data_IF_799786633423
#
_entry.id   IF_799786633423
#
_cell.length_a   1.000
_cell.length_b   1.000
_cell.length_c   1.000
_cell.angle_alpha   90.00
_cell.angle_beta   90.00
_cell.angle_gamma   90.00
#
_symmetry.space_group_name_H-M   'P 1'
#
loop_
_entity.id
_entity.type
_entity.pdbx_description
1 polymer ?
#
# COMPACT_ATOMS: atom_id res chain seq x y z
N UNK A 1 9.19 25.83 -14.75
CA UNK A 1 10.05 25.24 -13.46
C UNK A 1 9.67 23.79 -12.67
N UNK A 2 10.48 23.84 -13.30
CA UNK A 2 10.49 21.82 -12.91
C UNK A 2 10.91 21.83 -11.42
N UNK A 3 9.99 21.17 -10.42
CA UNK A 3 10.52 21.14 -9.14
C UNK A 3 11.67 20.17 -9.06
N UNK A 4 12.90 20.39 -7.84
CA UNK A 4 13.66 19.13 -8.30
C UNK A 4 13.04 17.97 -7.62
N UNK A 5 12.91 16.82 -8.44
CA UNK A 5 12.72 15.29 -8.33
C UNK A 5 13.12 15.09 -6.84
N UNK A 6 14.65 15.70 -6.03
CA UNK A 6 14.98 14.81 -4.92
C UNK A 6 14.12 15.69 -3.76
N UNK A 7 13.14 17.14 -3.88
CA UNK A 7 12.64 17.74 -3.23
C UNK A 7 11.42 16.84 -2.83
N UNK A 8 10.82 16.28 -4.07
CA UNK A 8 9.67 15.71 -4.27
C UNK A 8 9.84 14.16 -3.00
N UNK A 9 11.24 13.93 -3.29
CA UNK A 9 11.33 12.42 -3.05
C UNK A 9 11.82 12.45 -1.16
N UNK A 10 12.47 13.93 -0.96
CA UNK A 10 12.58 14.04 0.28
C UNK A 10 11.11 14.23 1.40
N UNK A 11 10.11 14.61 0.37
CA UNK A 11 8.83 15.61 1.49
C UNK A 11 7.92 14.14 1.31
N UNK A 12 8.39 13.14 0.64
CA UNK A 12 7.53 11.67 0.52
C UNK A 12 7.75 10.98 1.74
N UNK A 13 9.42 10.77 1.98
CA UNK A 13 10.19 10.59 2.73
C UNK A 13 9.76 11.01 4.59
N UNK A 14 9.71 12.06 4.65
CA UNK A 14 9.17 12.57 5.50
C UNK A 14 8.10 12.34 5.88
N UNK A 15 6.71 12.50 5.35
CA UNK A 15 5.22 12.11 5.06
C UNK A 15 5.42 11.07 5.74
N UNK A 16 6.19 9.88 4.97
CA UNK A 16 6.21 8.26 5.52
C UNK A 16 6.52 8.24 6.75
N UNK A 17 7.59 9.04 6.99
CA UNK A 17 7.92 8.84 8.54
C UNK A 17 7.12 9.36 9.50
N UNK A 18 6.38 10.51 9.34
CA UNK A 18 5.30 10.90 10.18
C UNK A 18 3.88 10.10 10.23
N UNK A 19 3.75 9.62 8.72
CA UNK A 19 3.02 8.24 8.83
C UNK A 19 3.31 7.15 10.04
N UNK A 20 4.50 6.64 9.54
CA UNK A 20 4.54 5.45 10.80
C UNK A 20 4.55 6.34 12.57
N UNK A 21 5.32 7.36 12.50
CA UNK A 21 5.16 8.20 13.91
C UNK A 21 3.91 8.46 14.65
N UNK A 22 2.59 8.55 14.08
CA UNK A 22 1.34 9.06 14.35
C UNK A 22 0.67 7.86 14.66
N UNK A 23 1.20 6.68 14.10
CA UNK A 23 0.82 5.04 14.07
C UNK A 23 -0.54 4.97 12.95
N UNK A 24 -0.68 6.17 12.38
CA UNK A 24 -1.83 6.43 11.32
C UNK A 24 -1.47 5.02 9.69
N UNK A 25 0.04 4.74 9.54
CA UNK A 25 0.36 3.90 8.79
C UNK A 25 -0.21 2.49 9.16
N UNK A 26 0.09 1.88 10.52
CA UNK A 26 -0.27 0.56 11.30
C UNK A 26 -1.58 0.45 11.06
N UNK A 27 -2.26 1.69 11.26
CA UNK A 27 -3.78 1.62 10.57
C UNK A 27 -4.79 1.57 9.97
N UNK A 28 -3.77 2.54 8.71
CA UNK A 28 -4.26 2.24 7.24
C UNK A 28 -3.88 0.87 7.03
N UNK A 29 -2.61 0.48 7.23
CA UNK A 29 -1.87 -1.44 6.67
C UNK A 29 -2.97 -1.81 7.48
N UNK A 30 -3.07 -2.18 8.61
CA UNK A 30 -4.06 -3.33 9.06
C UNK A 30 -5.10 -2.94 8.60
N UNK A 31 -6.19 -1.78 8.34
CA UNK A 31 -7.39 -1.87 7.55
C UNK A 31 -7.38 -2.46 6.08
N UNK A 32 -6.37 -2.28 5.38
CA UNK A 32 -6.66 -2.91 4.11
C UNK A 32 -6.13 -4.29 3.71
N UNK A 33 -5.22 -4.71 4.96
CA UNK A 33 -4.77 -6.24 5.26
C UNK A 33 -6.36 -6.92 5.74
N UNK A 34 -6.93 -6.20 6.62
CA UNK A 34 -8.54 -7.10 7.06
C UNK A 34 -9.47 -6.89 6.13
N UNK A 35 -9.36 -5.39 5.27
CA UNK A 35 -10.48 -5.87 4.12
C UNK A 35 -10.21 -6.05 2.47
N UNK A 36 -9.08 -6.83 2.24
CA UNK A 36 -7.98 -7.90 1.41
C UNK A 36 -8.52 -9.04 2.17
N UNK A 37 -8.53 -9.60 3.32
CA UNK A 37 -9.19 -11.39 3.39
C UNK A 37 -10.73 -11.11 3.70
N UNK A 38 -11.93 -10.21 3.93
CA UNK A 38 -12.73 -9.82 4.32
C UNK A 38 -14.09 -9.98 2.34
N UNK A 39 -13.29 -9.84 1.76
CA UNK A 39 -13.62 -9.76 0.06
C UNK A 39 -12.89 -10.60 -0.56
N UNK A 40 -12.22 -11.88 0.13
CA UNK A 40 -11.37 -12.99 -0.39
C UNK A 40 -10.18 -12.82 -1.28
N UNK A 41 -9.95 -11.86 -1.50
CA UNK A 41 -8.43 -11.54 -2.46
C UNK A 41 -7.18 -12.04 -1.84
N UNK A 42 -6.91 -12.49 -0.66
CA UNK A 42 -6.17 -12.74 0.58
C UNK A 42 -6.26 -14.33 0.10
N UNK A 43 -7.57 -14.69 0.04
CA UNK A 43 -7.85 -16.82 -0.22
C UNK A 43 -7.64 -17.04 -1.47
N UNK A 44 -7.62 -16.26 -2.59
CA UNK A 44 -7.72 -16.36 -4.05
C UNK A 44 -6.63 -16.12 -4.19
N UNK A 45 -5.62 -14.94 -3.95
CA UNK A 45 -3.81 -14.94 -3.78
C UNK A 45 -3.38 -16.41 -3.48
N UNK A 46 -3.69 -16.87 -2.38
CA UNK A 46 -3.37 -17.98 -1.84
C UNK A 46 -3.43 -19.02 -2.59
N UNK A 47 -4.37 -19.33 -3.17
CA UNK A 47 -5.06 -20.34 -3.93
C UNK A 47 -4.23 -20.53 -5.10
N UNK A 48 -4.25 -19.59 -5.91
CA UNK A 48 -3.43 -18.52 -7.23
C UNK A 48 -2.26 -19.16 -7.26
N UNK A 49 -1.83 -18.74 -6.12
CA UNK A 49 0.21 -19.39 -5.66
C UNK A 49 -0.02 -20.60 -5.48
N UNK A 50 -0.49 -21.54 -4.89
CA UNK A 50 -0.46 -22.66 -4.43
C UNK A 50 -0.61 -23.40 -5.70
N UNK A 51 -1.67 -23.60 -6.57
CA UNK A 51 -1.92 -24.01 -7.94
C UNK A 51 -0.72 -24.13 -8.60
N UNK A 52 -0.13 -22.35 -8.53
CA UNK A 52 1.38 -22.14 -9.50
C UNK A 52 2.41 -23.29 -9.17
N UNK A 53 2.93 -22.96 -7.84
CA UNK A 53 3.74 -23.85 -7.03
C UNK A 53 3.60 -25.16 -7.17
N UNK A 54 2.28 -25.92 -7.15
CA UNK A 54 2.13 -27.67 -7.54
C UNK A 54 2.22 -27.27 -8.95
N UNK A 55 2.51 -26.78 -9.81
CA UNK A 55 2.50 -26.73 -11.28
C UNK A 55 3.87 -26.75 -11.85
N UNK A 56 5.03 -26.48 -10.99
CA UNK A 56 6.13 -25.62 -10.72
C UNK A 56 7.21 -27.45 -10.19
N UNK A 57 7.91 -27.84 -11.33
CA UNK A 57 8.74 -29.18 -10.90
C UNK A 57 10.04 -28.26 -9.66
N UNK A 58 10.40 -27.08 -9.92
CA UNK A 58 11.47 -26.44 -8.92
C UNK A 58 10.62 -25.56 -8.70
N UNK A 59 10.00 -24.84 -7.82
CA UNK A 59 9.91 -23.51 -7.19
C UNK A 59 10.75 -23.15 -6.82
N UNK A 60 11.25 -21.59 -7.97
CA UNK A 60 11.87 -20.43 -7.29
C UNK A 60 11.00 -19.29 -6.75
N UNK A 61 11.03 -18.68 -5.61
CA UNK A 61 10.50 -18.00 -4.38
C UNK A 61 10.57 -16.35 -5.58
N UNK A 62 11.43 -15.67 -6.00
CA UNK A 62 11.73 -14.67 -6.81
C UNK A 62 10.81 -14.60 -7.95
N UNK A 63 10.94 -15.76 -9.00
CA UNK A 63 10.18 -16.18 -9.97
C UNK A 63 8.25 -16.02 -10.07
N UNK A 64 8.32 -17.21 -8.67
CA UNK A 64 6.71 -16.67 -8.27
C UNK A 64 6.26 -15.39 -8.14
N UNK A 65 6.84 -14.41 -7.16
CA UNK A 65 6.66 -12.90 -6.58
C UNK A 65 6.26 -12.82 -7.83
N UNK A 66 7.68 -12.21 -8.79
CA UNK A 66 7.36 -11.99 -10.05
C UNK A 66 6.23 -12.22 -11.21
N UNK A 67 5.95 -13.60 -11.05
CA UNK A 67 4.21 -13.43 -11.87
C UNK A 67 2.87 -13.18 -10.67
N UNK A 68 3.05 -12.97 -9.47
CA UNK A 68 2.23 -13.34 -8.99
C UNK A 68 2.10 -11.65 -8.90
N UNK A 69 2.71 -10.98 -8.25
CA UNK A 69 2.89 -9.42 -7.79
C UNK A 69 1.78 -8.57 -8.95
N UNK A 70 1.95 -9.06 -10.23
CA UNK A 70 1.25 -7.71 -11.06
C UNK A 70 -0.09 -8.74 -11.08
N UNK A 71 -0.69 -9.46 -11.01
CA UNK A 71 -2.16 -10.11 -11.14
C UNK A 71 -2.34 -10.00 -9.31
N UNK A 72 -2.00 -9.88 -8.33
CA UNK A 72 -2.07 -9.45 -7.30
C UNK A 72 -2.63 -8.05 -7.01
N UNK A 73 -2.00 -7.24 -7.92
CA UNK A 73 -1.81 -5.47 -7.95
C UNK A 73 -3.75 -5.39 -9.09
N UNK A 74 -3.65 -6.19 -10.17
CA UNK A 74 -4.60 -5.92 -10.70
C UNK A 74 -6.12 -6.46 -10.19
N UNK A 75 -5.99 -7.51 -9.37
CA UNK A 75 -7.04 -8.20 -8.64
C UNK A 75 -7.62 -7.37 -7.17
N UNK A 76 -7.00 -6.52 -7.40
CA UNK A 76 -7.09 -5.98 -5.74
C UNK A 76 -8.64 -4.92 -6.09
N UNK A 77 -9.81 -5.29 -5.50
CA UNK A 77 -10.85 -4.52 -5.54
C UNK A 77 -10.51 -3.12 -5.78
N UNK A 78 -11.48 -2.05 -6.53
CA UNK A 78 -11.50 -1.13 -7.06
C UNK A 78 -11.99 0.09 -5.95
N UNK A 79 -13.08 -0.66 -5.23
CA UNK A 79 -13.75 0.17 -3.85
C UNK A 79 -12.82 0.39 -2.73
N UNK A 80 -11.66 -0.69 -2.91
CA UNK A 80 -10.87 -1.02 -1.80
C UNK A 80 -9.97 0.12 -1.71
N UNK A 81 -9.24 0.24 -3.19
CA UNK A 81 -8.12 1.23 -3.43
C UNK A 81 -8.26 2.66 -3.21
N UNK A 82 -9.78 2.65 -3.64
CA UNK A 82 -10.38 4.29 -3.00
C UNK A 82 -10.82 4.92 -2.00
N UNK A 83 -10.84 3.66 -1.14
CA UNK A 83 -11.05 3.57 0.40
C UNK A 83 -10.04 3.90 0.99
N UNK A 84 -8.82 3.15 0.59
CA UNK A 84 -7.73 3.26 1.45
C UNK A 84 -6.83 4.27 0.58
N UNK A 85 -6.92 4.88 -0.72
CA UNK A 85 -6.47 6.38 -0.93
C UNK A 85 -7.04 7.33 -0.28
N UNK A 86 -8.30 6.94 0.24
CA UNK A 86 -9.34 8.03 0.53
C UNK A 86 -8.36 8.66 2.57
N UNK A 87 -8.26 7.03 2.83
CA UNK A 87 -7.92 7.26 4.14
C UNK A 87 -6.23 8.12 4.41
N UNK A 88 -5.67 7.80 3.34
CA UNK A 88 -3.98 8.54 3.21
C UNK A 88 -3.93 9.34 2.66
N UNK A 89 -5.46 10.10 1.66
CA UNK A 89 -5.47 11.43 1.35
C UNK A 89 -5.88 12.31 3.20
N UNK A 90 -7.20 11.89 3.72
CA UNK A 90 -7.33 12.28 5.24
C UNK A 90 -6.32 12.78 5.99
N UNK A 91 -5.34 11.25 6.16
CA UNK A 91 -4.50 11.77 6.68
C UNK A 91 -3.17 12.85 6.19
N UNK A 92 -3.13 12.84 5.03
CA UNK A 92 -2.11 13.81 4.47
C UNK A 92 -2.67 15.38 4.98
N UNK A 93 -4.10 15.22 4.80
CA UNK A 93 -4.69 16.75 4.97
C UNK A 93 -4.37 17.43 6.48
N UNK A 94 -4.41 16.33 7.34
CA UNK A 94 -4.73 16.14 8.83
C UNK A 94 -3.02 16.49 9.17
N UNK A 95 -1.98 16.24 8.83
CA UNK A 95 -0.86 16.93 8.51
C UNK A 95 -0.37 18.53 7.97
N UNK A 96 -0.78 18.15 6.82
CA UNK A 96 -0.57 19.20 6.48
C UNK A 96 -0.79 20.78 6.99
N UNK A 97 -2.59 20.51 7.45
CA UNK A 97 -3.00 21.64 8.99
C UNK A 97 -2.49 21.78 9.73
N UNK A 98 -1.64 20.80 10.27
CA UNK A 98 -0.99 21.30 11.57
C UNK A 98 0.42 22.26 11.07
N UNK A 99 0.87 22.57 9.88
CA UNK A 99 2.23 22.79 9.30
C UNK A 99 1.98 24.16 9.66
N UNK A 100 0.71 24.28 9.11
CA UNK A 100 0.44 25.98 8.91
C UNK A 100 0.09 26.99 10.39
N UNK A 101 0.04 26.20 11.45
CA UNK A 101 -0.09 26.76 12.83
C UNK A 101 0.87 27.42 13.57
N UNK A 102 2.25 26.40 13.14
CA UNK A 102 3.52 26.35 13.70
C UNK A 102 4.09 27.15 12.93
N UNK A 103 3.86 28.44 12.38
CA UNK A 103 4.29 29.90 12.49
C UNK A 103 3.36 31.01 13.09
N UNK A 104 3.35 30.93 14.39
CA UNK A 104 3.06 31.95 15.05
C UNK A 104 4.06 32.22 15.68
#
# INVERSE_FOLDING_TARGET
>A
MTVPTETIVNLRAQINQKLVESGAYERISSHLVKRLHECGWYSDMKDHTLFKVRHQEKPNFENLVKEIEPKGLATVPEDLKVEILGMIKDFLEEIVTIEDTNSC
#
